data_IF_771472645462
#
_entry.id   IF_771472645462
#
_cell.length_a   1.000
_cell.length_b   1.000
_cell.length_c   1.000
_cell.angle_alpha   90.00
_cell.angle_beta   90.00
_cell.angle_gamma   90.00
#
_symmetry.space_group_name_H-M   'P 1'
#
loop_
_entity.id
_entity.type
_entity.pdbx_description
1 polymer ?
#
# COMPACT_ATOMS: atom_id res chain seq x y z
N UNK A 1 7.21 -24.16 -59.76
CA UNK A 1 8.24 -23.78 -59.40
C UNK A 1 8.44 -25.03 -58.40
N UNK A 2 9.34 -25.83 -59.20
CA UNK A 2 10.05 -27.43 -58.22
C UNK A 2 10.17 -26.69 -56.89
N UNK A 3 9.34 -27.68 -56.17
CA UNK A 3 9.48 -28.29 -54.42
C UNK A 3 10.91 -29.02 -54.40
N UNK A 4 11.68 -28.57 -53.79
CA UNK A 4 13.10 -29.34 -53.29
C UNK A 4 12.26 -29.90 -51.60
N UNK A 5 12.69 -31.54 -51.99
CA UNK A 5 12.62 -31.91 -51.05
C UNK A 5 14.20 -31.74 -50.15
N UNK A 6 14.01 -31.63 -49.00
CA UNK A 6 15.30 -31.89 -48.27
C UNK A 6 15.17 -32.72 -46.82
N UNK A 7 16.16 -33.95 -47.25
CA UNK A 7 15.52 -35.07 -46.09
C UNK A 7 16.82 -34.58 -45.12
N UNK A 8 15.87 -34.18 -43.98
CA UNK A 8 16.48 -34.30 -42.28
C UNK A 8 16.43 -35.57 -42.38
N UNK A 9 17.64 -36.59 -41.71
CA UNK A 9 17.55 -38.02 -41.23
C UNK A 9 16.87 -38.26 -40.18
N UNK A 10 16.04 -39.32 -40.30
CA UNK A 10 14.78 -39.80 -39.54
C UNK A 10 13.77 -39.08 -39.62
N UNK A 11 12.99 -39.41 -40.73
CA UNK A 11 11.31 -39.57 -40.82
C UNK A 11 10.69 -38.68 -40.93
N UNK A 12 10.85 -37.68 -41.16
CA UNK A 12 9.51 -36.54 -41.65
C UNK A 12 9.92 -36.10 -43.02
N UNK A 13 8.79 -35.60 -43.49
CA UNK A 13 9.02 -34.66 -44.71
C UNK A 13 8.07 -33.85 -45.43
N UNK A 14 8.92 -32.35 -45.45
CA UNK A 14 7.97 -30.68 -45.32
C UNK A 14 7.82 -30.85 -47.03
N UNK A 15 5.89 -30.50 -47.20
CA UNK A 15 5.73 -30.12 -48.75
C UNK A 15 5.42 -28.21 -48.47
N UNK A 16 5.97 -27.75 -49.91
CA UNK A 16 5.45 -26.33 -49.65
C UNK A 16 4.70 -25.91 -50.26
N UNK A 17 3.52 -25.29 -50.02
CA UNK A 17 2.23 -24.65 -50.55
C UNK A 17 1.81 -23.62 -51.00
N UNK A 18 0.98 -23.13 -51.23
CA UNK A 18 0.61 -21.76 -51.79
C UNK A 18 0.06 -20.66 -50.62
N UNK A 19 -0.31 -21.62 -49.53
CA UNK A 19 -1.48 -21.23 -48.79
C UNK A 19 -0.55 -21.56 -47.35
N UNK A 20 1.12 -21.89 -47.46
CA UNK A 20 2.03 -22.61 -46.32
C UNK A 20 2.46 -23.80 -46.44
N UNK A 21 3.44 -24.13 -45.17
CA UNK A 21 3.83 -25.78 -45.02
C UNK A 21 3.21 -26.19 -44.58
N UNK A 22 3.20 -27.91 -44.80
CA UNK A 22 2.32 -28.64 -44.97
C UNK A 22 3.32 -30.00 -44.20
N UNK A 23 2.83 -30.24 -42.82
CA UNK A 23 3.35 -31.94 -42.63
C UNK A 23 2.46 -33.02 -42.98
N UNK A 24 3.05 -34.34 -42.94
CA UNK A 24 1.92 -35.58 -42.41
C UNK A 24 2.80 -36.72 -42.09
N UNK A 25 2.41 -36.55 -41.00
CA UNK A 25 2.82 -37.79 -40.13
C UNK A 25 2.45 -39.19 -40.99
N UNK A 26 3.42 -39.93 -40.52
CA UNK A 26 3.29 -41.59 -40.91
C UNK A 26 2.47 -42.52 -40.45
N UNK A 27 3.19 -42.20 -38.48
CA UNK A 27 2.49 -42.66 -37.40
C UNK A 27 1.80 -41.85 -36.32
N UNK A 28 0.75 -42.33 -35.10
CA UNK A 28 0.33 -41.58 -34.55
C UNK A 28 1.21 -41.02 -33.44
N UNK A 29 1.60 -39.39 -32.97
CA UNK A 29 1.03 -38.14 -31.75
C UNK A 29 1.71 -37.67 -32.15
N UNK A 30 1.05 -36.71 -31.43
CA UNK A 30 1.46 -35.14 -31.25
C UNK A 30 1.17 -34.24 -32.92
N UNK A 31 -0.07 -33.44 -32.43
CA UNK A 31 -0.45 -32.60 -33.24
C UNK A 31 0.36 -31.13 -32.75
N UNK A 32 0.20 -30.13 -33.83
CA UNK A 32 0.50 -28.87 -33.52
C UNK A 32 -0.59 -28.39 -34.32
N UNK A 33 -0.85 -27.17 -34.08
CA UNK A 33 -1.82 -26.36 -34.51
C UNK A 33 -1.77 -24.35 -34.15
N UNK A 34 -1.63 -23.72 -35.43
CA UNK A 34 -2.35 -22.36 -35.33
C UNK A 34 -2.38 -21.43 -36.57
N UNK A 35 -3.17 -20.76 -36.47
CA UNK A 35 -3.92 -20.08 -37.68
C UNK A 35 -3.53 -18.51 -37.85
N UNK A 36 -3.18 -17.75 -38.87
CA UNK A 36 -2.55 -16.64 -39.22
C UNK A 36 -3.24 -15.70 -39.66
N UNK A 37 -3.35 -14.90 -39.49
CA UNK A 37 -3.75 -13.34 -40.34
C UNK A 37 -3.10 -12.11 -39.99
N UNK A 38 -2.77 -10.93 -40.80
CA UNK A 38 -1.70 -10.74 -41.61
C UNK A 38 -0.52 -9.49 -41.61
N UNK A 39 -0.93 -9.01 -40.17
CA UNK A 39 0.01 -7.71 -39.87
C UNK A 39 1.27 -7.90 -38.86
N UNK A 40 1.13 -8.61 -38.04
CA UNK A 40 2.61 -8.89 -37.64
C UNK A 40 2.81 -10.19 -36.38
N UNK A 41 3.23 -11.40 -36.37
CA UNK A 41 3.38 -12.54 -35.57
C UNK A 41 4.71 -13.02 -35.68
N UNK A 42 5.81 -13.15 -34.99
CA UNK A 42 6.77 -14.31 -34.28
C UNK A 42 6.00 -15.62 -33.73
N UNK A 43 6.45 -16.72 -33.73
CA UNK A 43 5.93 -17.69 -33.04
C UNK A 43 7.27 -18.82 -32.80
N UNK A 44 7.52 -19.07 -31.61
CA UNK A 44 7.79 -20.03 -31.00
C UNK A 44 6.30 -21.36 -30.74
N UNK A 45 7.40 -22.80 -31.38
CA UNK A 45 6.52 -23.61 -31.31
C UNK A 45 6.96 -24.60 -30.26
N UNK A 46 5.98 -25.96 -29.84
CA UNK A 46 5.85 -26.88 -29.22
C UNK A 46 6.12 -28.54 -29.63
N UNK A 47 7.07 -29.50 -29.09
CA UNK A 47 7.14 -30.95 -29.55
C UNK A 47 6.97 -31.76 -28.82
N UNK A 48 5.95 -32.35 -28.64
CA UNK A 48 6.44 -33.96 -27.29
C UNK A 48 6.44 -34.96 -28.09
N UNK A 49 7.18 -36.03 -27.59
CA UNK A 49 7.33 -37.11 -28.14
C UNK A 49 7.20 -38.47 -27.29
N UNK A 50 6.15 -39.53 -27.57
CA UNK A 50 5.60 -40.32 -26.51
C UNK A 50 6.37 -40.86 -25.28
N UNK A 51 7.71 -40.90 -25.34
CA UNK A 51 8.49 -41.13 -24.61
C UNK A 51 9.61 -40.22 -23.75
N UNK A 52 9.37 -39.72 -22.49
CA UNK A 52 10.37 -39.40 -22.31
C UNK A 52 11.03 -38.40 -22.08
N UNK A 53 10.93 -37.40 -22.82
CA UNK A 53 11.05 -36.11 -22.74
C UNK A 53 10.41 -35.15 -23.69
N UNK A 54 10.15 -33.96 -22.88
CA UNK A 54 9.57 -32.68 -23.57
C UNK A 54 10.62 -31.18 -24.05
N UNK A 55 9.85 -30.99 -24.69
CA UNK A 55 11.04 -29.46 -25.65
C UNK A 55 9.97 -28.16 -25.30
N UNK A 56 10.44 -27.30 -24.52
CA UNK A 56 9.54 -26.01 -24.47
C UNK A 56 10.52 -24.86 -25.07
N UNK A 57 9.78 -24.03 -25.90
CA UNK A 57 10.64 -23.00 -26.40
C UNK A 57 9.90 -21.72 -25.95
N UNK A 58 10.33 -21.07 -25.08
CA UNK A 58 10.35 -19.59 -24.82
C UNK A 58 10.85 -18.50 -25.26
N UNK A 59 10.20 -17.49 -25.87
CA UNK A 59 10.71 -15.84 -26.36
C UNK A 59 10.91 -15.03 -25.65
N UNK A 60 12.53 -14.26 -25.36
CA UNK A 60 12.47 -13.48 -24.60
C UNK A 60 12.58 -11.99 -25.20
N UNK A 61 11.60 -11.32 -25.27
CA UNK A 61 10.66 -9.94 -25.86
C UNK A 61 12.15 -9.06 -25.44
N UNK A 62 13.21 -9.22 -24.66
CA UNK A 62 14.21 -8.34 -24.45
C UNK A 62 15.20 -8.49 -25.24
N UNK A 63 15.67 -10.06 -25.69
CA UNK A 63 16.93 -9.83 -26.80
C UNK A 63 16.36 -10.65 -28.35
N UNK A 64 14.18 -10.93 -28.85
CA UNK A 64 14.32 -10.99 -29.29
C UNK A 64 14.15 -12.70 -29.96
N UNK A 65 15.01 -13.68 -29.23
CA UNK A 65 15.30 -14.56 -29.49
C UNK A 65 14.30 -16.32 -28.66
N UNK A 66 13.92 -16.99 -29.32
CA UNK A 66 13.95 -18.10 -28.44
C UNK A 66 14.79 -18.81 -28.12
N UNK A 67 14.61 -19.13 -26.62
CA UNK A 67 15.56 -20.39 -25.80
C UNK A 67 15.05 -21.60 -25.22
N UNK A 68 15.75 -22.42 -25.31
CA UNK A 68 14.82 -23.93 -25.28
C UNK A 68 15.43 -24.66 -23.83
N UNK A 69 14.14 -25.49 -23.33
CA UNK A 69 13.93 -25.94 -22.50
C UNK A 69 13.73 -27.44 -22.17
N UNK A 70 14.33 -28.68 -21.84
CA UNK A 70 14.22 -29.78 -21.73
C UNK A 70 13.97 -30.29 -20.69
N UNK A 71 13.10 -31.33 -20.65
CA UNK A 71 12.43 -31.81 -19.07
C UNK A 71 11.87 -33.03 -19.12
N UNK A 72 11.54 -34.06 -18.26
CA UNK A 72 11.01 -35.44 -18.28
C UNK A 72 9.29 -34.92 -18.60
N UNK A 73 8.50 -36.18 -18.75
CA UNK A 73 7.05 -35.59 -18.61
C UNK A 73 5.65 -35.72 -17.41
N UNK A 74 6.90 -36.14 -16.06
CA UNK A 74 6.26 -36.49 -14.57
C UNK A 74 6.30 -35.20 -14.08
N UNK A 75 7.10 -34.15 -14.25
CA UNK A 75 6.98 -32.78 -13.48
C UNK A 75 6.27 -32.03 -14.23
N UNK A 76 4.92 -32.25 -14.31
CA UNK A 76 3.81 -31.08 -14.19
C UNK A 76 3.45 -29.79 -12.55
N UNK A 77 4.23 -28.89 -12.94
CA UNK A 77 4.76 -27.99 -11.75
C UNK A 77 5.58 -28.19 -11.46
N UNK A 78 5.90 -26.78 -11.15
CA UNK A 78 7.30 -26.16 -10.84
C UNK A 78 8.59 -26.17 -11.72
N UNK A 79 9.34 -25.05 -12.32
CA UNK A 79 9.89 -24.75 -13.01
C UNK A 79 11.13 -24.25 -11.87
N UNK A 80 12.40 -24.88 -11.61
CA UNK A 80 13.12 -24.48 -10.41
C UNK A 80 14.88 -24.44 -11.04
N UNK A 81 14.93 -22.83 -10.99
CA UNK A 81 16.58 -22.80 -11.35
C UNK A 81 17.51 -22.57 -10.41
N UNK A 82 18.44 -23.31 -10.17
CA UNK A 82 20.01 -23.31 -9.56
C UNK A 82 20.65 -23.39 -10.18
N UNK A 83 22.37 -22.78 -10.11
CA UNK A 83 23.57 -23.04 -10.73
C UNK A 83 24.20 -24.02 -9.86
N UNK A 84 25.01 -24.72 -10.23
CA UNK A 84 26.50 -25.37 -9.79
C UNK A 84 26.55 -26.08 -8.57
N UNK A 85 26.17 -27.15 -8.21
CA UNK A 85 27.24 -28.27 -7.98
C UNK A 85 26.95 -29.27 -8.69
N UNK A 86 27.72 -29.95 -9.17
CA UNK A 86 27.95 -31.09 -10.45
C UNK A 86 28.34 -32.85 -9.92
N UNK A 87 28.11 -33.55 -10.55
CA UNK A 87 27.90 -33.80 -12.17
C UNK A 87 27.43 -35.86 -11.91
N UNK A 88 27.05 -36.47 -13.28
CA UNK A 88 26.95 -36.39 -14.40
C UNK A 88 25.93 -37.29 -14.89
N UNK A 89 25.76 -37.49 -15.94
CA UNK A 89 24.73 -38.69 -16.89
C UNK A 89 25.78 -39.53 -17.66
N UNK A 90 25.63 -40.95 -17.17
CA UNK A 90 26.44 -41.79 -17.71
C UNK A 90 26.58 -43.19 -17.19
N UNK A 91 27.57 -44.02 -17.25
CA UNK A 91 27.31 -45.69 -16.55
C UNK A 91 27.03 -45.59 -15.25
N UNK A 92 26.50 -45.16 -14.45
CA UNK A 92 25.80 -45.53 -13.10
C UNK A 92 26.37 -45.39 -11.77
N UNK A 93 26.08 -45.05 -10.50
CA UNK A 93 24.94 -44.21 -10.58
C UNK A 93 25.31 -43.44 -8.74
N UNK A 94 24.56 -42.48 -8.53
CA UNK A 94 24.24 -42.38 -6.75
C UNK A 94 24.62 -41.11 -6.40
N UNK A 95 23.36 -40.06 -6.35
CA UNK A 95 21.71 -40.12 -5.58
C UNK A 95 22.31 -40.61 -4.45
N UNK A 96 21.79 -39.85 -3.22
CA UNK A 96 20.67 -40.46 -2.44
C UNK A 96 19.74 -38.92 -2.54
N UNK A 97 18.23 -39.08 -2.33
CA UNK A 97 17.20 -39.47 -1.80
C UNK A 97 17.21 -39.36 -0.06
N UNK A 98 16.38 -39.44 0.61
CA UNK A 98 14.74 -39.89 0.10
C UNK A 98 13.62 -38.70 0.07
N UNK A 99 13.01 -38.35 -0.52
CA UNK A 99 11.92 -37.62 -0.51
C UNK A 99 11.16 -37.75 0.53
N UNK A 100 10.64 -36.60 1.10
CA UNK A 100 9.64 -36.46 2.29
C UNK A 100 8.75 -35.46 1.58
N UNK A 101 7.66 -35.75 1.48
CA UNK A 101 6.24 -34.78 1.21
C UNK A 101 5.87 -34.41 3.01
N UNK A 102 5.50 -33.21 2.72
CA UNK A 102 5.04 -32.73 4.31
C UNK A 102 4.02 -31.74 3.64
N UNK A 103 2.98 -32.01 3.24
CA UNK A 103 1.41 -30.61 2.91
C UNK A 103 0.94 -30.18 3.98
N UNK A 104 2.18 -29.15 4.25
CA UNK A 104 1.51 -27.50 4.79
C UNK A 104 1.89 -26.35 4.43
N UNK A 105 1.11 -25.52 4.38
CA UNK A 105 1.59 -24.41 4.10
C UNK A 105 2.44 -23.14 5.00
N UNK A 106 3.46 -23.29 4.27
CA UNK A 106 4.37 -21.54 5.63
C UNK A 106 4.02 -20.71 5.58
N UNK A 107 2.72 -20.42 6.63
CA UNK A 107 2.92 -18.94 7.17
C UNK A 107 3.52 -18.42 7.64
N UNK A 108 4.10 -17.16 7.64
CA UNK A 108 5.47 -16.65 8.34
C UNK A 108 6.67 -16.46 7.09
N UNK A 109 6.96 -15.76 5.93
CA UNK A 109 7.98 -15.10 5.03
C UNK A 109 7.57 -13.93 3.91
N UNK A 110 7.25 -13.09 4.32
CA UNK A 110 7.32 -11.85 3.22
C UNK A 110 9.19 -11.80 3.03
N UNK A 111 10.22 -12.08 1.96
CA UNK A 111 11.40 -12.10 2.12
C UNK A 111 12.21 -13.18 1.47
N UNK A 112 12.27 -13.99 2.32
CA UNK A 112 13.01 -15.40 2.34
C UNK A 112 12.67 -16.58 0.96
N UNK A 113 13.75 -16.61 0.52
CA UNK A 113 13.64 -17.88 -0.44
C UNK A 113 14.44 -19.36 -0.44
N UNK A 114 14.93 -19.70 0.88
CA UNK A 114 15.29 -20.76 1.15
C UNK A 114 15.12 -20.82 2.72
N UNK A 115 14.47 -22.52 2.68
CA UNK A 115 15.08 -23.19 4.40
C UNK A 115 16.02 -23.96 4.38
N UNK A 116 16.85 -24.38 5.34
CA UNK A 116 17.33 -25.13 6.15
C UNK A 116 17.29 -26.38 6.98
N UNK A 117 17.18 -27.61 6.86
CA UNK A 117 16.99 -28.51 7.63
C UNK A 117 18.51 -29.18 7.92
N UNK A 118 18.37 -29.59 9.11
CA UNK A 118 19.75 -30.56 9.68
C UNK A 118 19.16 -31.52 10.84
N UNK A 119 19.45 -33.35 10.52
CA UNK A 119 18.88 -33.81 11.20
C UNK A 119 17.58 -33.96 11.60
N UNK A 120 16.44 -34.04 10.79
CA UNK A 120 15.09 -33.96 11.14
C UNK A 120 14.70 -32.88 11.59
N UNK A 121 15.24 -31.79 12.08
CA UNK A 121 14.88 -30.42 12.46
C UNK A 121 14.59 -29.28 11.48
N UNK A 122 13.80 -28.71 10.56
CA UNK A 122 13.86 -27.41 10.23
C UNK A 122 13.65 -26.26 10.97
N UNK A 123 14.63 -25.10 10.59
CA UNK A 123 14.44 -24.16 11.13
C UNK A 123 14.90 -22.85 9.88
N UNK A 124 14.50 -21.40 10.03
CA UNK A 124 14.10 -20.43 9.20
C UNK A 124 15.53 -19.62 9.77
N UNK A 125 17.06 -20.20 9.30
CA UNK A 125 17.93 -19.42 8.99
C UNK A 125 17.58 -17.83 8.94
N UNK A 126 18.24 -17.22 10.04
CA UNK A 126 18.44 -15.46 9.46
C UNK A 126 19.64 -15.62 9.37
N UNK A 127 20.80 -15.86 8.25
CA UNK A 127 22.07 -15.48 8.23
C UNK A 127 22.46 -13.79 8.23
N UNK A 128 23.11 -13.78 9.12
CA UNK A 128 23.34 -12.25 9.64
C UNK A 128 24.92 -12.20 8.81
N UNK A 129 25.42 -10.68 9.06
CA UNK A 129 26.32 -10.12 7.85
C UNK A 129 27.45 -11.37 8.30
N UNK A 130 28.71 -10.94 7.72
CA UNK A 130 30.19 -10.79 8.11
C UNK A 130 31.04 -10.28 6.77
N UNK A 131 31.76 -9.31 7.11
CA UNK A 131 32.52 -8.49 6.07
C UNK A 131 32.13 -7.68 4.68
N UNK A 132 31.07 -7.36 4.56
CA UNK A 132 31.03 -6.13 3.69
C UNK A 132 30.96 -6.01 2.64
N UNK A 133 31.55 -6.86 1.73
CA UNK A 133 31.42 -6.34 0.20
C UNK A 133 30.56 -7.55 -0.78
N UNK A 134 29.76 -7.30 -1.55
CA UNK A 134 28.99 -8.23 -2.85
C UNK A 134 28.71 -7.59 -3.91
N UNK A 135 29.90 -7.90 -5.22
CA UNK A 135 29.59 -7.71 -6.41
C UNK A 135 28.49 -8.19 -6.98
N UNK A 136 27.93 -7.20 -7.82
CA UNK A 136 26.52 -7.55 -8.51
C UNK A 136 27.57 -7.20 -10.11
N UNK A 137 26.87 -8.82 -10.42
CA UNK A 137 27.55 -8.44 -12.87
C UNK A 137 26.72 -8.02 -13.19
N UNK A 138 27.36 -6.56 -13.91
CA UNK A 138 27.23 -6.61 -15.94
C UNK A 138 28.57 -7.24 -16.20
N UNK A 139 27.40 -8.02 -16.82
CA UNK A 139 28.61 -8.99 -18.26
C UNK A 139 29.41 -8.54 -18.75
N UNK A 140 30.39 -9.31 -18.23
CA UNK A 140 31.95 -9.31 -18.67
C UNK A 140 32.63 -10.88 -18.69
N UNK A 141 32.60 -11.44 -19.67
CA UNK A 141 33.79 -12.80 -19.40
C UNK A 141 34.99 -12.60 -18.97
N UNK A 142 35.80 -13.17 -18.55
CA UNK A 142 37.17 -13.15 -18.60
C UNK A 142 37.90 -12.23 -17.02
N UNK A 143 38.46 -13.28 -16.78
CA UNK A 143 39.93 -13.04 -15.06
C UNK A 143 39.66 -12.18 -14.63
N UNK A 144 40.32 -12.11 -13.29
CA UNK A 144 40.41 -11.84 -11.70
C UNK A 144 41.07 -10.54 -11.60
N UNK A 145 40.59 -9.56 -10.90
CA UNK A 145 40.72 -8.52 -10.61
C UNK A 145 41.43 -8.93 -8.85
N UNK A 146 42.58 -8.86 -8.65
CA UNK A 146 43.13 -8.74 -7.37
C UNK A 146 43.74 -7.74 -6.80
N UNK A 147 43.58 -6.76 -6.63
CA UNK A 147 44.01 -5.63 -5.91
C UNK A 147 43.34 -4.05 -6.38
N UNK A 148 43.37 -3.62 -5.59
CA UNK A 148 42.65 -2.03 -5.59
C UNK A 148 43.46 -0.85 -6.49
N UNK A 149 44.21 -1.15 -6.72
CA UNK A 149 45.55 -0.05 -7.33
C UNK A 149 45.53 0.36 -8.62
N UNK A 150 44.63 -0.55 -9.69
CA UNK A 150 44.49 -1.19 -11.05
C UNK A 150 42.94 -0.06 -11.36
N UNK A 151 42.29 0.85 -10.76
CA UNK A 151 41.17 1.54 -10.46
C UNK A 151 41.65 2.93 -11.51
N UNK A 152 42.47 2.80 -12.45
CA UNK A 152 42.95 4.38 -13.08
C UNK A 152 43.65 3.40 -14.32
N UNK A 153 42.73 3.67 -15.29
CA UNK A 153 43.31 4.00 -16.81
C UNK A 153 42.11 4.36 -17.88
N UNK A 154 40.90 3.64 -17.37
CA UNK A 154 39.59 3.49 -18.61
C UNK A 154 38.42 5.14 -18.10
N UNK A 155 38.72 5.51 -18.96
CA UNK A 155 37.66 7.20 -19.04
C UNK A 155 36.41 6.74 -19.16
N UNK A 156 35.39 6.35 -18.27
CA UNK A 156 33.93 6.60 -17.98
C UNK A 156 33.18 6.37 -17.11
N UNK A 157 34.14 5.93 -16.02
CA UNK A 157 33.08 5.17 -14.65
C UNK A 157 33.05 6.37 -13.45
N UNK A 158 31.59 6.75 -12.86
CA UNK A 158 31.70 7.23 -11.69
C UNK A 158 31.11 6.13 -10.46
N UNK A 159 31.80 6.16 -9.91
CA UNK A 159 31.53 5.36 -8.80
C UNK A 159 30.20 6.03 -7.66
N UNK A 160 28.90 5.89 -7.81
CA UNK A 160 28.33 6.37 -7.01
C UNK A 160 27.70 5.14 -5.76
N UNK A 161 27.63 5.36 -4.48
CA UNK A 161 27.45 5.08 -3.35
C UNK A 161 26.34 4.21 -2.90
N UNK A 162 26.04 2.92 -3.12
CA UNK A 162 25.13 2.04 -2.18
C UNK A 162 23.63 2.32 -2.08
N UNK A 163 22.98 3.30 -2.90
CA UNK A 163 21.44 3.64 -2.52
C UNK A 163 20.65 2.99 -3.38
N UNK A 164 20.92 2.00 -3.87
CA UNK A 164 19.57 2.00 -5.17
C UNK A 164 19.38 -0.13 -5.06
N UNK A 165 19.59 -0.90 -4.43
CA UNK A 165 19.32 -2.01 -4.58
C UNK A 165 18.94 -2.72 -3.10
N UNK A 166 17.84 -2.41 -2.47
CA UNK A 166 17.18 -3.28 -1.10
C UNK A 166 15.71 -3.13 -1.78
N UNK A 167 15.04 -3.55 -0.96
CA UNK A 167 13.64 -3.17 -0.57
C UNK A 167 13.32 -1.91 -0.55
N UNK A 168 12.34 -1.44 -1.48
CA UNK A 168 12.22 0.20 -1.54
C UNK A 168 12.70 1.02 -0.54
N UNK A 169 14.01 1.66 -1.24
CA UNK A 169 15.02 2.58 0.01
C UNK A 169 14.62 2.92 1.10
N UNK A 170 14.68 1.96 2.43
CA UNK A 170 14.51 2.34 3.77
C UNK A 170 14.04 4.03 3.84
N UNK A 171 12.69 4.11 3.99
CA UNK A 171 12.32 5.36 4.30
C UNK A 171 12.41 5.81 5.29
N UNK A 172 13.08 7.06 5.94
CA UNK A 172 13.56 7.37 7.12
C UNK A 172 12.59 7.95 7.57
N UNK A 173 11.43 7.60 8.65
CA UNK A 173 10.68 8.31 8.88
C UNK A 173 11.34 9.72 9.85
N UNK A 174 10.96 11.35 9.62
CA UNK A 174 11.33 12.24 10.31
C UNK A 174 10.14 12.92 10.95
N UNK A 175 10.21 12.93 12.08
CA UNK A 175 9.28 13.39 12.96
C UNK A 175 9.13 15.36 12.51
N UNK A 176 7.64 16.03 12.45
CA UNK A 176 7.73 16.83 11.69
C UNK A 176 6.74 17.98 12.22
N UNK A 177 6.36 17.20 13.70
CA UNK A 177 5.16 18.31 14.59
C UNK A 177 5.48 17.53 15.99
N UNK A 178 5.24 18.39 16.95
CA UNK A 178 5.62 17.77 18.60
C UNK A 178 7.12 17.50 18.73
N UNK A 179 7.77 17.13 19.69
CA UNK A 179 9.22 17.02 19.98
C UNK A 179 9.56 15.61 19.81
N UNK A 180 10.82 15.38 19.55
CA UNK A 180 11.31 14.10 19.10
C UNK A 180 10.99 12.54 20.10
N UNK A 181 11.36 13.17 20.81
CA UNK A 181 10.90 12.36 22.49
C UNK A 181 9.56 12.04 22.41
N UNK A 182 8.78 12.31 21.90
CA UNK A 182 7.39 11.95 22.43
C UNK A 182 6.75 12.69 23.03
N UNK A 183 7.14 13.37 24.09
CA UNK A 183 6.75 13.94 25.57
C UNK A 183 5.48 14.88 25.20
N UNK A 184 4.20 14.65 26.16
CA UNK A 184 3.25 15.62 25.99
C UNK A 184 3.82 16.87 26.54
N UNK A 185 3.30 18.13 26.34
CA UNK A 185 3.69 19.18 26.62
C UNK A 185 1.90 20.80 25.74
N UNK A 186 2.11 21.62 26.16
CA UNK A 186 1.71 22.57 25.77
C UNK A 186 2.10 23.92 24.73
N UNK A 187 3.12 23.54 25.11
CA UNK A 187 4.32 24.55 24.61
C UNK A 187 3.96 24.62 22.97
N UNK A 188 4.66 25.54 22.25
CA UNK A 188 4.36 25.37 20.84
C UNK A 188 4.62 24.19 20.13
N UNK A 189 6.05 23.96 20.71
CA UNK A 189 6.74 22.52 20.06
C UNK A 189 6.17 21.61 20.36
N UNK A 190 5.57 21.23 21.09
CA UNK A 190 4.69 20.14 22.30
C UNK A 190 3.61 19.81 21.63
N UNK A 191 2.62 18.35 21.80
CA UNK A 191 1.34 18.10 21.51
C UNK A 191 1.14 17.39 22.49
N UNK A 192 -0.24 17.05 23.04
CA UNK A 192 -1.05 16.46 23.03
C UNK A 192 -2.10 15.56 22.95
N UNK A 193 -1.76 14.10 22.61
CA UNK A 193 -2.70 13.25 21.65
C UNK A 193 -3.36 13.76 20.59
N UNK A 194 -2.17 14.19 19.49
CA UNK A 194 -2.65 14.71 18.42
C UNK A 194 -3.07 13.68 17.42
N UNK A 195 -4.96 14.05 17.21
CA UNK A 195 -5.56 12.88 16.94
C UNK A 195 -5.92 13.11 15.58
N UNK A 196 -5.64 14.20 14.67
CA UNK A 196 -5.89 14.14 13.23
C UNK A 196 -4.73 15.29 12.74
N UNK A 197 -4.45 15.20 11.55
CA UNK A 197 -3.53 15.87 10.78
C UNK A 197 -4.21 16.14 9.00
N UNK A 198 -4.03 17.36 8.53
CA UNK A 198 -3.92 17.70 7.38
C UNK A 198 -2.88 18.20 7.04
N UNK A 199 -2.75 18.62 5.50
CA UNK A 199 -1.74 19.34 4.33
C UNK A 199 -2.22 20.28 3.79
N UNK A 200 -1.62 21.38 4.34
CA UNK A 200 -1.76 22.74 3.36
C UNK A 200 -1.86 22.33 1.99
N UNK A 201 -1.64 23.84 0.69
CA UNK A 201 -1.44 23.80 -0.50
C UNK A 201 -0.04 24.44 -0.54
N UNK A 202 0.42 24.52 0.50
CA UNK A 202 2.26 25.32 0.78
C UNK A 202 2.59 24.19 1.73
N UNK A 203 2.18 22.55 1.94
CA UNK A 203 2.77 22.25 2.43
C UNK A 203 2.97 22.01 3.93
N UNK A 204 2.21 22.86 4.61
CA UNK A 204 1.84 23.19 6.09
C UNK A 204 0.86 21.98 6.51
N UNK A 205 1.55 21.60 7.80
CA UNK A 205 1.04 20.60 8.41
C UNK A 205 -0.10 20.92 9.76
N UNK A 206 -1.31 20.74 9.23
CA UNK A 206 -2.20 21.44 10.11
C UNK A 206 -2.56 20.34 11.68
N UNK A 207 -2.27 20.62 12.41
CA UNK A 207 -2.34 19.27 13.67
C UNK A 207 -3.39 19.42 14.60
N UNK A 208 -4.43 18.41 14.92
CA UNK A 208 -5.74 19.27 16.13
C UNK A 208 -5.03 18.22 17.29
N UNK A 209 -4.40 19.57 18.28
CA UNK A 209 -3.66 19.17 19.42
C UNK A 209 -4.79 19.04 20.48
N UNK A 210 -5.28 17.47 20.60
CA UNK A 210 -6.73 17.39 21.21
C UNK A 210 -6.94 17.71 22.58
N UNK A 211 -5.99 17.57 23.80
CA UNK A 211 -6.04 17.34 24.99
C UNK A 211 -5.59 19.28 25.43
N UNK A 212 -4.62 19.57 24.32
CA UNK A 212 -4.98 21.21 24.58
C UNK A 212 -5.92 22.48 23.91
N UNK A 213 -6.60 21.26 23.55
CA UNK A 213 -8.46 22.40 22.68
C UNK A 213 -7.55 23.17 21.71
N UNK A 214 -6.67 22.55 21.13
CA UNK A 214 -6.57 23.48 19.67
C UNK A 214 -5.94 23.09 18.60
N UNK A 215 -5.90 24.09 17.71
CA UNK A 215 -5.22 23.69 16.10
C UNK A 215 -4.07 24.29 16.03
N UNK A 216 -2.75 24.01 16.22
CA UNK A 216 -1.51 24.31 15.39
C UNK A 216 -1.44 24.07 13.73
N UNK A 217 -0.56 25.30 13.37
CA UNK A 217 -0.07 24.80 12.10
C UNK A 217 1.95 25.00 12.14
N UNK A 218 2.36 23.87 11.47
CA UNK A 218 3.55 23.56 11.33
C UNK A 218 4.35 23.96 9.86
N UNK A 219 4.59 25.25 9.57
CA UNK A 219 5.12 25.52 8.19
C UNK A 219 6.51 24.31 8.27
N UNK A 220 6.84 23.87 6.82
CA UNK A 220 8.08 22.85 6.45
C UNK A 220 9.40 23.29 6.75
N UNK A 221 9.66 22.51 7.71
CA UNK A 221 10.98 22.35 8.61
C UNK A 221 11.11 23.29 9.89
N UNK A 222 9.61 23.17 10.38
CA UNK A 222 9.73 24.10 11.78
C UNK A 222 9.22 23.37 12.82
N UNK A 223 9.65 22.50 13.61
CA UNK A 223 9.26 21.82 14.67
C UNK A 223 8.40 22.66 15.84
N UNK A 224 8.50 24.37 15.49
CA UNK A 224 7.44 25.35 16.33
C UNK A 224 6.65 25.72 15.55
N UNK A 225 4.87 25.39 16.16
CA UNK A 225 3.80 25.64 15.72
C UNK A 225 3.10 27.21 15.86
N UNK A 226 2.67 27.38 15.08
CA UNK A 226 1.63 28.72 15.06
C UNK A 226 0.10 28.57 15.94
N UNK A 227 -0.04 28.77 16.10
CA UNK A 227 -2.01 28.74 17.34
C UNK A 227 -3.13 29.37 15.67
N UNK A 228 -3.85 28.46 15.28
CA UNK A 228 -4.50 29.12 14.27
C UNK A 228 -5.98 28.69 14.92
N UNK A 229 -6.64 28.03 15.36
CA UNK A 229 -7.54 27.78 16.06
C UNK A 229 -7.66 27.24 18.03
N UNK A 230 -8.78 27.77 18.46
CA UNK A 230 -8.74 27.35 20.31
C UNK A 230 -7.80 28.49 20.79
N UNK A 231 -8.04 28.56 21.57
CA UNK A 231 -7.16 29.42 22.79
C UNK A 231 -5.91 28.68 23.82
N UNK A 232 -6.02 27.12 24.12
CA UNK A 232 -5.28 26.01 24.81
C UNK A 232 -6.39 26.00 26.17
N UNK A 233 -7.64 26.67 25.65
CA UNK A 233 -8.70 26.42 27.49
C UNK A 233 -9.59 25.84 26.35
N UNK A 234 -9.74 24.51 27.47
CA UNK A 234 -11.39 24.22 27.14
C UNK A 234 -12.77 24.68 27.13
N UNK A 235 -13.60 24.63 26.63
CA UNK A 235 -14.54 25.67 26.53
C UNK A 235 -16.04 25.94 25.17
N UNK A 236 -17.10 26.58 25.20
CA UNK A 236 -18.52 26.66 23.78
C UNK A 236 -18.33 27.93 23.56
N UNK A 237 -17.42 28.65 23.72
CA UNK A 237 -16.75 30.03 23.09
C UNK A 237 -16.61 30.04 21.53
N UNK A 238 -16.76 30.84 20.97
CA UNK A 238 -16.27 31.02 19.19
C UNK A 238 -14.98 30.90 19.06
N UNK A 239 -14.07 31.21 19.92
CA UNK A 239 -12.73 31.16 19.67
C UNK A 239 -12.25 29.70 20.29
N UNK A 240 -13.06 28.93 21.15
CA UNK A 240 -12.64 27.64 22.35
C UNK A 240 -13.17 26.45 21.76
N UNK A 241 -12.17 25.30 21.63
CA UNK A 241 -12.24 23.80 21.68
C UNK A 241 -12.55 23.14 22.33
N UNK A 242 -12.98 22.14 22.27
CA UNK A 242 -13.00 20.57 23.44
C UNK A 242 -12.88 19.68 22.76
N UNK A 243 -11.48 18.85 22.93
CA UNK A 243 -11.12 18.26 22.04
C UNK A 243 -11.24 17.87 20.58
N UNK A 244 -11.06 19.15 20.01
CA UNK A 244 -10.95 19.39 18.70
C UNK A 244 -10.06 17.82 18.08
N UNK A 245 -10.95 17.60 17.04
CA UNK A 245 -10.56 15.62 16.42
C UNK A 245 -10.38 15.55 14.86
N UNK A 246 -11.21 16.01 13.94
CA UNK A 246 -11.25 16.12 12.37
C UNK A 246 -10.67 17.11 12.24
N UNK A 247 -9.76 17.27 11.30
CA UNK A 247 -9.44 18.95 10.93
C UNK A 247 -9.57 18.84 9.30
N UNK A 248 -9.68 20.24 8.46
CA UNK A 248 -9.58 20.09 6.97
C UNK A 248 -9.01 21.63 6.66
N UNK A 249 -8.15 21.84 5.94
CA UNK A 249 -7.82 22.99 5.51
C UNK A 249 -7.99 23.12 3.86
N UNK A 250 -9.02 24.47 3.68
CA UNK A 250 -9.22 24.56 2.15
C UNK A 250 -8.02 25.27 1.46
N UNK A 251 -8.08 25.51 -0.05
CA UNK A 251 -7.29 25.82 -0.97
C UNK A 251 -7.24 27.71 -0.46
N UNK A 252 -7.83 27.65 0.52
CA UNK A 252 -8.48 30.07 1.02
C UNK A 252 -7.34 29.73 2.49
N UNK A 253 -7.16 28.45 2.74
CA UNK A 253 -6.57 28.48 3.86
C UNK A 253 -7.49 28.85 5.39
N UNK A 254 -8.61 28.24 5.02
CA UNK A 254 -9.49 28.70 6.23
C UNK A 254 -10.02 26.65 6.81
N UNK A 255 -9.93 26.77 7.63
CA UNK A 255 -10.10 25.60 8.99
C UNK A 255 -11.03 25.18 9.19
N UNK A 256 -11.79 24.25 9.09
CA UNK A 256 -12.50 23.32 9.31
C UNK A 256 -12.42 22.23 10.19
N UNK A 257 -13.13 22.27 11.67
CA UNK A 257 -12.89 21.62 12.62
C UNK A 257 -13.83 21.08 13.56
N UNK A 258 -13.99 19.76 13.21
CA UNK A 258 -14.81 18.97 14.09
C UNK A 258 -14.54 18.78 15.90
N UNK A 259 -15.12 19.66 16.64
CA UNK A 259 -15.14 19.78 18.04
C UNK A 259 -15.86 18.57 18.83
N UNK A 260 -14.92 17.68 19.02
CA UNK A 260 -15.61 16.29 19.13
C UNK A 260 -16.60 16.24 20.61
N UNK A 261 -16.30 17.34 21.37
CA UNK A 261 -17.01 17.21 22.81
C UNK A 261 -17.95 17.96 23.03
N UNK A 262 -17.70 19.20 21.84
CA UNK A 262 -19.03 20.00 21.94
C UNK A 262 -19.82 19.53 20.87
N UNK A 263 -19.86 18.37 20.30
CA UNK A 263 -21.13 18.08 19.43
C UNK A 263 -21.11 18.97 18.36
N UNK A 264 -20.04 19.76 17.29
CA UNK A 264 -20.37 20.77 16.63
C UNK A 264 -19.01 20.82 15.60
N UNK A 265 -19.49 21.61 14.49
CA UNK A 265 -18.71 21.50 13.27
C UNK A 265 -18.26 23.08 13.33
N UNK A 266 -16.98 23.60 13.39
CA UNK A 266 -16.58 24.96 13.49
C UNK A 266 -16.03 24.89 12.20
N UNK A 267 -15.73 26.29 11.80
CA UNK A 267 -15.17 26.78 10.95
C UNK A 267 -13.96 28.17 11.09
N UNK A 268 -13.04 28.26 10.92
CA UNK A 268 -11.85 29.01 11.21
C UNK A 268 -11.75 30.00 9.96
N UNK A 269 -12.32 30.91 9.40
CA UNK A 269 -11.94 32.32 8.19
C UNK A 269 -10.16 32.23 8.45
N UNK A 270 -9.18 32.53 7.42
CA UNK A 270 -7.91 32.53 7.74
C UNK A 270 -7.65 33.87 7.85
N UNK A 271 -6.55 33.80 9.24
CA UNK A 271 -6.71 34.66 9.95
C UNK A 271 -7.62 35.09 11.44
N UNK A 272 -8.87 34.67 11.11
CA UNK A 272 -9.53 35.04 11.99
C UNK A 272 -9.31 34.67 13.92
N UNK A 273 -9.43 34.78 14.77
CA UNK A 273 -9.33 34.46 16.16
C UNK A 273 -10.36 34.07 16.66
N UNK A 274 -11.35 34.47 15.99
CA UNK A 274 -13.04 33.36 16.13
C UNK A 274 -13.47 32.65 14.85
N UNK A 275 -13.94 31.00 15.68
CA UNK A 275 -14.52 30.54 14.89
C UNK A 275 -16.10 30.57 14.60
N UNK A 276 -16.68 29.99 13.74
CA UNK A 276 -18.11 30.27 13.26
C UNK A 276 -18.50 28.86 13.01
N UNK A 277 -19.65 28.24 13.97
CA UNK A 277 -20.51 27.15 13.94
C UNK A 277 -20.89 27.07 12.71
N UNK A 278 -20.83 25.69 11.59
CA UNK A 278 -21.31 25.78 10.93
C UNK A 278 -22.68 24.55 11.05
N UNK A 279 -22.61 23.35 11.85
CA UNK A 279 -23.31 22.60 12.01
C UNK A 279 -23.53 21.90 13.80
N UNK A 280 -23.69 21.27 14.05
CA UNK A 280 -24.18 20.58 14.87
C UNK A 280 -24.98 21.52 16.28
N UNK A 281 -25.73 21.01 17.06
CA UNK A 281 -26.47 21.72 17.98
C UNK A 281 -25.59 22.49 18.87
N UNK A 282 -24.46 21.63 19.04
CA UNK A 282 -23.88 22.08 20.82
C UNK A 282 -23.73 21.12 21.68
N UNK A 283 -24.93 19.75 21.38
CA UNK A 283 -25.11 18.95 22.47
C UNK A 283 -25.27 17.16 21.96
N UNK A 284 -25.51 16.22 22.30
CA UNK A 284 -24.79 15.26 21.80
C UNK A 284 -26.97 14.68 21.48
N UNK A 285 -26.69 13.86 20.27
CA UNK A 285 -28.25 13.81 19.70
C UNK A 285 -27.86 13.06 18.36
N UNK A 286 -28.77 13.00 17.68
CA UNK A 286 -29.11 11.47 16.32
C UNK A 286 -30.09 12.18 15.53
N UNK A 287 -30.40 13.72 15.38
CA UNK A 287 -30.94 14.28 14.15
C UNK A 287 -30.64 14.90 13.16
N UNK A 288 -30.74 15.34 12.45
CA UNK A 288 -29.94 15.68 11.15
C UNK A 288 -29.13 16.43 11.17
N UNK A 289 -29.42 17.48 12.34
CA UNK A 289 -28.64 18.34 12.63
C UNK A 289 -27.99 18.57 13.94
N UNK A 290 -27.99 17.84 14.49
CA UNK A 290 -26.94 17.13 16.00
C UNK A 290 -25.78 15.67 15.60
N UNK A 291 -24.93 15.83 16.19
CA UNK A 291 -24.49 14.63 16.52
C UNK A 291 -24.06 13.73 17.39
N UNK A 292 -23.62 12.43 17.50
CA UNK A 292 -23.76 11.73 18.81
C UNK A 292 -21.86 12.18 19.29
N UNK A 293 -21.14 11.81 17.88
CA UNK A 293 -19.84 12.16 18.33
C UNK A 293 -19.35 12.28 17.38
N UNK A 294 -18.33 13.42 17.22
CA UNK A 294 -17.94 14.01 15.29
C UNK A 294 -16.22 13.17 15.17
N UNK A 295 -16.64 12.99 13.95
CA UNK A 295 -15.31 11.97 13.41
C UNK A 295 -14.24 13.25 12.37
N UNK A 296 -13.77 12.02 11.34
CA UNK A 296 -13.23 12.83 10.39
C UNK A 296 -14.23 13.77 9.45
N UNK A 297 -13.15 14.91 8.70
CA UNK A 297 -13.71 15.07 8.17
C UNK A 297 -13.57 15.55 6.71
N UNK A 298 -14.31 16.02 5.25
CA UNK A 298 -13.76 16.00 4.34
C UNK A 298 -14.29 17.41 3.44
N UNK A 299 -14.15 18.18 2.99
CA UNK A 299 -14.55 19.42 2.40
C UNK A 299 -14.61 19.20 1.01
N UNK A 300 -15.47 19.22 0.41
CA UNK A 300 -15.09 19.21 -1.49
C UNK A 300 -14.98 20.75 -2.26
N UNK A 301 -14.61 20.42 -3.08
CA UNK A 301 -14.47 21.40 -4.13
C UNK A 301 -16.04 22.54 -4.05
N UNK A 302 -16.94 21.70 -4.15
CA UNK A 302 -18.17 22.49 -4.59
C UNK A 302 -18.95 23.10 -2.89
N UNK A 303 -17.66 23.12 -1.58
CA UNK A 303 -17.70 23.47 -0.65
C UNK A 303 -18.74 22.86 0.25
N UNK A 304 -19.13 21.27 -0.30
CA UNK A 304 -20.15 20.09 0.83
C UNK A 304 -19.39 19.36 2.03
N UNK A 305 -19.46 19.85 3.24
CA UNK A 305 -18.67 18.98 4.27
C UNK A 305 -19.79 17.75 4.52
N UNK A 306 -18.29 16.60 4.80
CA UNK A 306 -18.59 15.38 4.71
C UNK A 306 -18.29 15.12 6.25
N UNK A 307 -18.79 14.92 6.74
CA UNK A 307 -18.45 14.25 8.64
C UNK A 307 -18.82 13.48 8.64
N UNK A 308 -18.13 12.87 9.85
CA UNK A 308 -18.46 11.37 10.07
C UNK A 308 -18.86 11.58 11.72
N UNK A 309 -20.32 11.16 11.82
CA UNK A 309 -21.10 10.67 13.12
C UNK A 309 -20.99 9.63 13.90
N UNK A 310 -19.80 9.46 14.51
CA UNK A 310 -19.18 7.88 15.19
C UNK A 310 -20.09 7.49 15.92
N UNK A 311 -20.77 7.90 16.80
CA UNK A 311 -21.44 7.00 17.57
C UNK A 311 -23.15 7.03 16.95
N UNK A 312 -23.66 8.14 16.22
CA UNK A 312 -24.99 7.55 15.70
C UNK A 312 -24.52 6.69 13.98
N UNK A 313 -23.23 5.69 14.10
CA UNK A 313 -22.66 5.00 12.98
C UNK A 313 -23.04 5.48 11.45
N UNK A 314 -22.90 6.87 11.22
CA UNK A 314 -23.19 7.20 9.79
C UNK A 314 -22.55 8.34 9.09
N UNK A 315 -22.25 8.76 8.21
CA UNK A 315 -21.55 9.90 7.46
C UNK A 315 -22.41 10.92 6.86
N UNK A 316 -22.61 11.88 7.76
CA UNK A 316 -23.16 13.08 7.08
C UNK A 316 -22.93 14.16 6.12
N UNK A 317 -23.30 15.01 4.88
CA UNK A 317 -23.37 15.52 3.60
C UNK A 317 -23.88 16.91 4.29
N UNK A 318 -23.52 17.71 4.41
CA UNK A 318 -23.56 19.30 4.62
C UNK A 318 -23.46 20.39 3.32
N UNK A 319 -24.59 20.82 2.98
CA UNK A 319 -24.67 21.55 1.12
C UNK A 319 -24.13 22.97 2.37
N UNK A 320 -23.78 24.07 1.39
CA UNK A 320 -23.00 25.22 1.47
C UNK A 320 -24.36 25.74 1.96
N UNK A 321 -24.34 26.63 3.08
CA UNK A 321 -25.62 27.04 3.81
C UNK A 321 -26.80 26.30 4.58
N UNK A 322 -26.53 25.19 4.71
CA UNK A 322 -27.75 24.02 4.62
C UNK A 322 -27.42 23.63 6.11
N UNK A 323 -28.35 23.54 7.14
CA UNK A 323 -28.15 23.12 8.66
C UNK A 323 -28.57 21.79 9.07
N UNK A 324 -28.76 21.18 8.28
CA UNK A 324 -29.73 20.14 8.09
C UNK A 324 -28.78 19.51 7.14
N UNK A 325 -28.36 17.74 7.68
CA UNK A 325 -27.29 16.85 6.53
C UNK A 325 -28.39 16.12 6.11
N UNK A 326 -27.67 15.46 5.00
CA UNK A 326 -27.90 14.15 4.30
C UNK A 326 -27.13 13.35 4.59
N UNK A 327 -27.81 11.51 4.91
CA UNK A 327 -26.82 11.06 5.00
C UNK A 327 -26.22 9.99 4.30
N UNK A 328 -25.03 10.34 3.53
CA UNK A 328 -24.73 9.19 2.98
C UNK A 328 -23.69 7.95 2.70
N UNK A 329 -23.55 7.77 3.97
CA UNK A 329 -22.68 6.42 4.21
C UNK A 329 -23.34 6.02 5.58
N UNK A 330 -23.89 4.62 6.11
CA UNK A 330 -24.44 4.11 7.13
C UNK A 330 -25.92 4.19 7.29
N UNK A 331 -26.38 3.45 8.15
CA UNK A 331 -28.21 3.85 8.43
C UNK A 331 -28.15 4.44 9.41
N UNK A 332 -27.57 5.16 10.54
CA UNK A 332 -27.87 5.44 12.21
C UNK A 332 -27.77 4.19 12.63
N UNK A 333 -27.83 3.45 12.72
CA UNK A 333 -27.81 2.10 13.41
C UNK A 333 -26.80 1.18 13.36
N UNK A 334 -26.02 0.65 14.45
CA UNK A 334 -24.69 -0.42 14.02
C UNK A 334 -24.88 -1.25 13.85
N UNK A 335 -24.04 -1.91 12.97
CA UNK A 335 -23.86 -3.37 12.39
C UNK A 335 -23.49 -3.54 11.07
N UNK A 336 -22.99 -4.59 10.53
CA UNK A 336 -21.91 -5.32 9.89
C UNK A 336 -22.44 -5.46 8.42
N UNK A 337 -23.91 -5.06 8.09
CA UNK A 337 -24.55 -5.38 6.31
C UNK A 337 -24.01 -4.20 5.95
N UNK A 338 -23.55 -3.89 4.93
CA UNK A 338 -23.14 -3.03 3.91
C UNK A 338 -23.25 -1.70 3.68
N UNK A 339 -25.31 -1.52 4.17
CA UNK A 339 -25.59 -0.49 4.34
C UNK A 339 -25.43 0.34 5.79
N UNK A 340 -25.06 -0.38 6.65
CA UNK A 340 -24.26 -0.18 8.14
C UNK A 340 -23.11 -0.50 8.23
N UNK A 341 -22.90 0.64 9.23
CA UNK A 341 -21.36 1.10 10.52
C UNK A 341 -21.76 0.49 11.19
N UNK A 342 -20.22 0.73 12.23
CA UNK A 342 -19.96 0.39 13.31
C UNK A 342 -18.70 1.00 13.83
N UNK A 343 -18.90 2.10 14.62
CA UNK A 343 -18.16 3.34 14.59
C UNK A 343 -17.26 3.46 13.87
N UNK A 344 -17.50 4.37 12.81
CA UNK A 344 -16.64 4.78 11.88
C UNK A 344 -16.09 5.98 11.99
N UNK A 345 -14.79 6.42 11.50
CA UNK A 345 -14.09 7.30 12.26
C UNK A 345 -13.43 8.08 10.87
N UNK A 346 -12.50 7.58 10.48
CA UNK A 346 -11.84 8.53 8.58
C UNK A 346 -12.71 8.25 7.67
N UNK A 347 -12.81 9.47 7.02
CA UNK A 347 -13.03 9.30 5.67
C UNK A 347 -12.51 10.04 4.59
N UNK A 348 -12.33 9.86 3.52
CA UNK A 348 -12.13 10.45 2.62
C UNK A 348 -13.41 10.91 0.97
N UNK A 349 -13.51 11.48 0.71
CA UNK A 349 -14.29 11.61 -0.56
C UNK A 349 -13.55 11.77 -2.18
N UNK A 350 -13.60 10.90 -2.98
CA UNK A 350 -13.17 11.05 -4.38
C UNK A 350 -14.22 11.91 -5.10
N UNK A 351 -13.75 12.92 -5.61
CA UNK A 351 -15.29 13.94 -6.19
C UNK A 351 -14.91 13.62 -7.28
N UNK A 352 -13.75 12.86 -7.99
CA UNK A 352 -13.83 12.58 -9.70
C UNK A 352 -14.85 11.44 -10.01
N UNK A 353 -15.19 10.79 -9.34
CA UNK A 353 -15.71 9.10 -8.93
C UNK A 353 -16.88 9.15 -7.89
N UNK A 354 -17.24 10.68 -6.97
CA UNK A 354 -18.39 10.43 -6.66
C UNK A 354 -18.52 9.25 -5.40
N UNK A 355 -16.64 8.30 -5.31
CA UNK A 355 -16.74 7.76 -4.04
C UNK A 355 -16.08 7.87 -2.66
N UNK A 356 -17.58 7.47 -1.51
CA UNK A 356 -17.02 7.91 -0.49
C UNK A 356 -15.99 6.76 0.03
N UNK A 357 -15.04 6.76 0.59
CA UNK A 357 -14.54 5.75 1.67
C UNK A 357 -14.49 5.66 3.19
N UNK A 358 -14.34 5.13 3.51
CA UNK A 358 -15.25 4.95 5.40
C UNK A 358 -14.22 4.11 5.68
N UNK A 359 -13.59 4.48 6.94
CA UNK A 359 -12.76 3.56 7.93
C UNK A 359 -14.33 2.63 8.86
N UNK A 360 -14.78 1.50 8.50
CA UNK A 360 -15.62 1.00 9.62
C UNK A 360 -15.40 -0.11 10.71
N UNK A 361 -14.44 1.14 11.75
CA UNK A 361 -13.31 0.56 12.35
C UNK A 361 -14.05 -0.66 13.04
N UNK A 362 -15.19 -1.02 13.73
CA UNK A 362 -15.50 -2.11 14.56
C UNK A 362 -15.62 -2.90 13.66
N UNK A 363 -15.44 -3.25 12.54
CA UNK A 363 -16.10 -4.32 11.33
C UNK A 363 -15.00 -3.80 10.91
N UNK A 364 -13.63 -3.77 11.08
CA UNK A 364 -12.31 -3.88 10.43
C UNK A 364 -12.07 -4.02 9.10
N UNK A 365 -13.09 -3.24 8.52
CA UNK A 365 -13.11 -2.86 7.27
C UNK A 365 -12.63 -1.64 6.42
N UNK A 366 -12.62 -1.35 5.47
CA UNK A 366 -12.63 -0.03 5.03
C UNK A 366 -13.59 -0.06 3.75
N UNK A 367 -15.06 0.30 3.68
CA UNK A 367 -16.31 0.68 3.08
C UNK A 367 -16.40 1.98 1.86
N UNK A 368 -16.98 1.45 0.77
CA UNK A 368 -16.58 2.24 -0.21
C UNK A 368 -18.35 2.15 -0.74
N UNK A 369 -18.67 3.67 -0.71
CA UNK A 369 -20.38 4.32 -1.19
C UNK A 369 -20.14 5.05 -2.66
N UNK A 370 -21.21 4.74 -3.31
CA UNK A 370 -21.15 5.56 -4.08
C UNK A 370 -22.19 7.12 -3.88
N UNK A 371 -21.58 7.89 -3.25
CA UNK A 371 -22.98 9.05 -3.06
C UNK A 371 -23.45 9.64 -3.96
N UNK A 372 -25.12 9.74 -3.92
CA UNK A 372 -26.05 10.30 -4.42
C UNK A 372 -26.72 8.82 -5.57
N UNK A 373 -26.01 8.16 -5.48
CA UNK A 373 -26.55 6.50 -5.99
C UNK A 373 -26.85 5.48 -5.29
N UNK A 374 -26.21 5.18 -4.76
CA UNK A 374 -27.17 4.40 -3.33
C UNK A 374 -26.27 3.86 -1.52
N UNK A 375 -26.87 3.88 -1.08
CA UNK A 375 -26.33 3.66 0.64
C UNK A 375 -26.06 2.55 0.65
N UNK A 376 -25.79 1.72 -0.07
CA UNK A 376 -25.29 -0.01 -0.49
C UNK A 376 -24.15 0.40 -0.86
N UNK A 377 -23.01 0.08 0.39
CA UNK A 377 -21.57 -0.12 0.60
C UNK A 377 -20.57 -1.35 -0.26
N UNK A 378 -19.71 -1.01 -0.53
CA UNK A 378 -18.87 -2.10 -1.39
C UNK A 378 -17.52 -2.26 -0.10
N UNK A 379 -17.28 -3.29 0.35
CA UNK A 379 -16.20 -3.95 1.05
C UNK A 379 -14.61 -3.49 0.53
N UNK A 380 -14.25 -2.52 0.47
CA UNK A 380 -12.69 -2.52 -0.42
C UNK A 380 -11.18 -2.69 0.03
N UNK A 381 -10.80 -2.93 1.55
CA UNK A 381 -10.19 -3.34 1.99
C UNK A 381 -10.47 -4.16 3.60
N UNK A 382 -9.60 -5.12 3.90
CA UNK A 382 -10.08 -5.82 5.22
C UNK A 382 -11.62 -6.34 5.20
N UNK A 383 -12.27 -6.72 5.93
CA UNK A 383 -13.66 -7.24 6.66
C UNK A 383 -13.18 -8.47 6.38
N UNK A 384 -11.88 -9.40 6.65
CA UNK A 384 -11.58 -11.16 7.07
C UNK A 384 -11.28 -11.13 8.08
N UNK A 385 -12.58 -10.39 8.97
CA UNK A 385 -11.92 -10.70 10.45
C UNK A 385 -11.20 -9.47 10.91
N UNK A 386 -11.10 -9.20 12.36
CA UNK A 386 -10.34 -8.93 13.15
C UNK A 386 -8.51 -9.70 12.76
N UNK A 387 -7.67 -8.90 12.45
CA UNK A 387 -6.33 -9.65 12.91
C UNK A 387 -5.13 -8.31 12.01
N UNK A 388 -4.10 -9.80 12.13
CA UNK A 388 -2.71 -8.88 11.60
C UNK A 388 -2.21 -9.29 10.15
N UNK A 389 -3.20 -10.05 9.80
CA UNK A 389 -2.56 -10.51 8.46
C UNK A 389 -3.16 -9.95 7.12
N UNK A 390 -2.35 -9.90 6.08
CA UNK A 390 -2.35 -9.09 5.04
C UNK A 390 -3.58 -9.09 4.45
N UNK A 391 -4.40 -9.54 4.27
CA UNK A 391 -6.02 -9.56 4.22
C UNK A 391 -6.89 -8.95 5.01
N UNK A 392 -6.31 -8.76 6.49
CA UNK A 392 -7.10 -8.18 7.62
C UNK A 392 -6.90 -6.94 8.24
N UNK A 393 -7.57 -6.28 9.31
CA UNK A 393 -7.32 -4.90 9.63
C UNK A 393 -7.71 -5.39 11.37
N UNK A 394 -7.59 -4.74 11.85
CA UNK A 394 -7.70 -4.21 13.14
C UNK A 394 -8.22 -2.47 13.87
N UNK A 395 -9.49 -2.33 13.61
CA UNK A 395 -9.57 -1.14 14.09
C UNK A 395 -9.12 0.14 13.06
N UNK A 396 -9.07 -0.35 12.12
CA UNK A 396 -8.91 1.09 11.01
C UNK A 396 -9.33 2.38 11.42
N UNK A 397 -8.03 3.49 11.51
CA UNK A 397 -9.08 4.42 11.58
C UNK A 397 -8.59 5.68 10.98
N UNK A 398 -7.41 6.51 10.51
CA UNK A 398 -7.31 7.35 9.49
C UNK A 398 -7.21 6.74 7.91
N UNK A 399 -7.73 6.98 6.78
CA UNK A 399 -7.39 6.36 5.81
C UNK A 399 -7.24 7.82 4.68
N UNK A 400 -5.94 7.77 3.82
CA UNK A 400 -6.17 8.12 2.57
C UNK A 400 -6.17 7.67 1.07
N UNK A 401 -6.35 8.00 0.13
CA UNK A 401 -6.61 7.69 -1.32
C UNK A 401 -5.62 8.17 -2.21
N UNK A 402 -4.84 7.54 -3.16
CA UNK A 402 -4.36 8.21 -4.24
C UNK A 402 -4.97 7.89 -5.48
N UNK A 403 -6.05 8.81 -6.22
CA UNK A 403 -6.65 7.92 -7.18
C UNK A 403 -5.56 7.72 -8.17
N UNK A 404 -4.37 8.88 -8.46
CA UNK A 404 -3.61 8.41 -9.29
C UNK A 404 -3.06 7.05 -9.40
N UNK A 405 -2.29 6.68 -8.71
CA UNK A 405 -1.76 5.30 -8.50
C UNK A 405 -2.83 4.16 -7.89
N UNK A 406 -3.97 4.78 -8.02
CA UNK A 406 -5.03 3.58 -7.63
C UNK A 406 -4.98 2.57 -6.12
N UNK A 407 -3.96 3.62 -4.98
CA UNK A 407 -4.08 3.12 -3.94
C UNK A 407 -4.52 3.38 -2.45
N UNK A 408 -4.88 2.70 -1.40
CA UNK A 408 -5.74 3.23 -0.32
C UNK A 408 -4.62 2.96 0.83
N UNK A 409 -4.23 3.77 1.25
CA UNK A 409 -3.60 4.03 2.27
C UNK A 409 -4.29 4.21 3.64
N UNK A 410 -4.20 2.67 4.66
CA UNK A 410 -5.01 2.71 5.58
C UNK A 410 -3.82 2.29 7.29
N UNK A 411 -4.39 3.80 8.19
CA UNK A 411 -4.09 3.76 9.05
C UNK A 411 -4.64 2.36 9.99
N UNK A 412 -3.77 1.06 10.06
CA UNK A 412 -4.42 0.08 10.71
C UNK A 412 -4.13 -0.20 12.00
N UNK A 413 -4.80 0.68 12.90
CA UNK A 413 -4.82 1.27 13.99
C UNK A 413 -4.29 0.51 15.37
N UNK A 414 -5.04 -0.84 15.28
CA UNK A 414 -4.69 -2.03 16.32
C UNK A 414 -4.33 -2.73 16.27
N UNK A 415 -3.37 -2.71 15.11
CA UNK A 415 -2.00 -3.98 14.87
C UNK A 415 -0.81 -2.90 14.17
N UNK A 416 -0.70 -1.29 14.70
CA UNK A 416 0.05 -0.28 14.66
C UNK A 416 0.57 -0.52 13.62
N UNK A 417 0.21 -0.13 12.12
CA UNK A 417 0.81 -0.50 11.00
C UNK A 417 -0.19 0.61 9.99
N UNK A 418 0.48 0.82 9.16
CA UNK A 418 -0.05 1.38 7.73
C UNK A 418 -0.07 0.63 6.78
N UNK A 419 -0.87 0.27 6.52
CA UNK A 419 -1.18 -0.70 4.83
C UNK A 419 -1.18 0.26 3.46
N UNK A 420 -1.02 -0.45 2.79
CA UNK A 420 -1.26 0.12 1.35
C UNK A 420 -1.84 -0.76 0.74
N UNK A 421 -3.49 -0.84 0.17
CA UNK A 421 -3.70 -1.42 -0.74
C UNK A 421 -4.02 -1.41 -2.50
N UNK A 422 -3.58 -1.94 -3.69
CA UNK A 422 -3.88 -1.65 -4.86
C UNK A 422 -5.80 -1.41 -4.71
N UNK A 423 -6.12 -0.76 -5.54
CA UNK A 423 -7.71 -0.70 -5.79
C UNK A 423 -7.93 -2.26 -6.62
N UNK A 424 -9.31 -3.03 -5.87
CA UNK A 424 -9.78 -4.39 -6.20
C UNK A 424 -8.17 -5.63 -6.01
N UNK A 425 -7.23 -4.94 -4.97
CA UNK A 425 -6.74 -6.34 -4.13
C UNK A 425 -7.37 -6.86 -3.08
N UNK A 426 -7.00 -8.13 -2.99
CA UNK A 426 -7.47 -8.77 -1.72
C UNK A 426 -6.97 -8.86 -0.58
N UNK A 427 -5.71 -8.12 -1.09
CA UNK A 427 -4.80 -8.32 0.31
C UNK A 427 -4.02 -6.77 0.43
N UNK A 428 -3.69 -6.17 1.52
CA UNK A 428 -2.35 -4.98 1.29
C UNK A 428 -1.50 -5.48 1.67
N UNK A 429 -0.41 -4.98 1.44
CA UNK A 429 0.92 -4.09 1.66
C UNK A 429 1.74 -3.40 2.99
N UNK A 430 2.17 -4.05 4.15
CA UNK A 430 2.50 -3.36 5.45
C UNK A 430 3.64 -2.35 4.44
N UNK A 431 3.58 -1.24 4.82
CA UNK A 431 4.15 0.27 4.31
C UNK A 431 5.63 0.76 5.51
N UNK A 432 4.39 0.85 6.53
CA UNK A 432 5.23 1.70 7.64
C UNK A 432 4.90 1.03 9.08
N UNK A 433 5.38 0.52 9.66
CA UNK A 433 5.19 -0.53 11.30
C UNK A 433 5.42 -1.73 10.81
N UNK A 434 5.79 -2.47 12.33
CA UNK A 434 6.01 -4.49 12.20
C UNK A 434 6.99 -4.52 11.11
N UNK A 435 7.83 -4.39 10.99
CA UNK A 435 9.43 -4.50 10.23
C UNK A 435 8.99 -3.52 8.90
N UNK A 436 7.97 -3.29 8.30
CA UNK A 436 8.22 -2.50 7.24
C UNK A 436 8.33 -0.81 7.42
N UNK A 437 9.83 -0.57 7.47
CA UNK A 437 10.35 0.86 7.07
C UNK A 437 10.62 0.81 8.72
N UNK A 438 12.46 1.42 8.60
CA UNK A 438 12.79 1.59 9.64
C UNK A 438 12.61 3.06 10.28
N UNK A 439 12.13 3.30 11.40
CA UNK A 439 11.99 4.80 12.04
C UNK A 439 13.96 5.34 12.33
N UNK A 440 14.14 6.33 12.74
CA UNK A 440 15.05 6.96 13.00
C UNK A 440 15.17 6.42 14.87
N UNK A 441 14.23 5.86 15.32
CA UNK A 441 14.16 5.54 16.49
C UNK A 441 13.62 4.27 17.04
N UNK A 442 13.88 3.15 15.74
CA UNK A 442 13.93 1.73 15.75
C UNK A 442 12.18 1.23 16.37
N UNK A 443 11.11 2.21 16.89
CA UNK A 443 10.04 1.74 17.46
C UNK A 443 9.28 1.10 16.34
N UNK A 444 8.14 0.79 16.83
CA UNK A 444 6.93 0.47 16.00
C UNK A 444 5.76 1.64 16.05
N UNK A 445 4.80 1.92 15.10
CA UNK A 445 3.45 2.84 15.50
C UNK A 445 3.86 2.33 16.99
N UNK A 446 2.60 3.53 17.42
CA UNK A 446 1.92 2.90 18.95
C UNK A 446 0.77 3.97 18.63
N UNK A 447 -0.39 3.40 18.70
CA UNK A 447 -1.39 4.39 19.38
C UNK A 447 -1.70 5.49 18.17
N UNK A 448 -1.45 5.13 17.29
CA UNK A 448 -1.65 6.81 16.18
C UNK A 448 -3.20 6.40 15.10
N UNK A 449 -3.83 7.55 15.17
CA UNK A 449 -4.80 7.40 14.80
C UNK A 449 -5.52 8.23 13.35
N UNK A 450 -4.50 8.77 12.84
CA UNK A 450 -4.54 9.44 11.49
C UNK A 450 -3.76 9.33 10.52
N UNK A 451 -3.69 9.27 9.30
CA UNK A 451 -2.78 9.22 7.76
C UNK A 451 -3.58 10.06 6.94
N UNK A 452 -2.40 10.84 6.64
CA UNK A 452 -2.65 11.92 5.23
C UNK A 452 -1.35 11.45 4.22
N UNK A 453 -1.59 11.65 2.49
CA UNK A 453 -0.74 11.79 2.21
C UNK A 453 -0.31 13.65 1.55
N UNK A 454 1.08 13.76 1.16
CA UNK A 454 1.21 15.30 0.56
C UNK A 454 0.07 15.59 -0.86
N UNK A 455 0.16 16.76 -1.15
CA UNK A 455 -0.18 16.65 -2.67
C UNK A 455 -0.09 16.02 -3.99
N UNK A 456 1.25 16.20 -3.90
CA UNK A 456 2.01 15.35 -5.03
C UNK A 456 1.82 13.76 -4.88
N UNK A 457 1.38 13.18 -3.63
CA UNK A 457 1.76 11.91 -3.53
C UNK A 457 2.64 11.23 -2.51
N UNK A 458 3.86 12.50 -3.02
CA UNK A 458 5.71 11.69 -2.43
C UNK A 458 5.47 11.64 -0.98
N UNK A 459 4.82 12.28 -0.19
CA UNK A 459 4.68 11.55 1.27
C UNK A 459 4.10 11.11 2.07
N UNK A 460 3.83 9.99 2.73
CA UNK A 460 2.80 10.20 4.12
C UNK A 460 2.86 10.85 5.07
N UNK A 461 2.29 11.24 6.06
CA UNK A 461 2.17 11.85 7.35
C UNK A 461 1.26 10.93 8.44
N UNK A 462 1.73 10.96 9.22
CA UNK A 462 1.08 9.68 10.08
C UNK A 462 0.70 10.60 11.33
N UNK A 463 -0.35 11.03 12.19
CA UNK A 463 -0.34 11.17 13.67
C UNK A 463 0.17 9.97 14.39
N UNK A 464 1.33 9.96 15.40
CA UNK A 464 1.23 9.26 16.60
C UNK A 464 0.61 9.53 18.00
N UNK A 465 -0.62 9.78 17.92
CA UNK A 465 -1.33 9.89 18.90
C UNK A 465 -0.60 9.91 20.52
N UNK A 466 -0.06 8.65 20.82
CA UNK A 466 -0.01 7.74 21.97
C UNK A 466 1.87 8.33 22.21
N UNK A 467 2.23 9.13 21.05
CA UNK A 467 3.62 9.15 21.69
C UNK A 467 3.79 10.87 21.23
N UNK A 468 2.75 11.69 21.33
CA UNK A 468 2.65 13.60 20.82
C UNK A 468 3.55 13.93 20.02
N UNK A 469 3.31 12.65 18.70
CA UNK A 469 3.83 13.60 17.54
C UNK A 469 4.00 13.09 16.41
N UNK A 470 4.26 14.16 15.06
CA UNK A 470 3.36 13.56 13.90
C UNK A 470 4.75 13.11 13.06
N UNK A 471 4.71 11.92 12.20
CA UNK A 471 6.08 11.79 10.97
C UNK A 471 5.53 11.96 10.02
N UNK A 472 6.49 12.13 9.13
CA UNK A 472 6.67 12.03 7.65
C UNK A 472 7.49 10.93 7.64
N UNK A 473 7.01 10.13 6.07
CA UNK A 473 7.77 9.22 5.58
C UNK A 473 7.28 9.65 3.82
N UNK A 474 9.11 9.30 3.64
CA UNK A 474 9.00 9.98 2.14
C UNK A 474 8.62 8.39 1.46
N UNK A 475 7.37 8.78 0.60
CA UNK A 475 7.10 7.47 -0.54
C UNK A 475 8.03 7.46 -2.02
N UNK A 476 8.71 6.08 -2.42
CA UNK A 476 9.59 6.09 -3.22
C UNK A 476 8.72 5.16 -4.27
#
# INVERSE_FOLDING_TARGET
MHCQSIPLDWQSSMNLSTVGFQFLPINYQALFLSQINTISFISCAQTCHSNSNCRIFDYDDQSLLCRLFEGNIITMGSIVASSSAQSRVGSRIYYAEQFINLDQPCSLCEGSRYMRCINNTCQCEIHTYFDGSICQSQKLLGDVCINSTECRSDLNYTCLPRQQCGPPSIQVGTVVAGNANGTSGDALNTLSYPYALTIGIDNSIYVSDFNNNRVLQFQEGSLTGSLIAGTGIAGTSTNQLLGPMGIYIDTSFNLYVTDDINYRLMFWPKNSSFGIRVAGSGSSGNTLSSFGLVGGIFLDSQKNIYVCDRDNNRIMRFSPNITDATIVAGTGVSGNGNQQLNAPFGLYFDEVNSYLYVSDSNNHRIQRYHVGVSLNGTTVAGGNGQGAGSNQLNKPYGLCVSTINNYIYILDSGNNRVQRWSFGATYGVTIVGNGAIIRNDSTSLQGATDVKLSINGSNLFVSETMQNRIWRFQLV
#
